data_IF_562239745155
#
_entry.id   IF_562239745155
#
_cell.length_a   1.000
_cell.length_b   1.000
_cell.length_c   1.000
_cell.angle_alpha   90.00
_cell.angle_beta   90.00
_cell.angle_gamma   90.00
#
_symmetry.space_group_name_H-M   'P 1'
#
loop_
_entity.id
_entity.type
_entity.pdbx_description
1 polymer ?
#
# COMPACT_ATOMS: atom_id res chain seq x y z
N UNK A 1 21.04 7.76 1.69
CA UNK A 1 20.12 7.01 0.75
C UNK A 1 19.61 7.58 -0.84
N UNK A 2 19.40 7.80 -2.13
CA UNK A 2 18.97 8.29 -2.91
C UNK A 2 18.32 9.30 -2.68
N UNK A 3 17.57 10.20 -2.96
CA UNK A 3 16.90 11.30 -2.53
C UNK A 3 15.67 10.83 -2.75
N UNK A 4 15.46 10.50 -4.52
CA UNK A 4 13.94 10.25 -5.03
C UNK A 4 13.66 8.84 -4.33
N UNK A 5 14.55 7.96 -3.86
CA UNK A 5 14.26 6.49 -3.37
C UNK A 5 13.68 7.03 -2.23
N UNK A 6 14.53 7.49 -1.16
CA UNK A 6 14.14 8.46 -0.05
C UNK A 6 12.27 8.86 0.22
N UNK A 7 12.13 9.88 -0.88
CA UNK A 7 10.82 10.47 -1.32
C UNK A 7 9.58 9.57 -1.48
N UNK A 8 10.03 8.32 -2.51
CA UNK A 8 8.80 6.97 -2.85
C UNK A 8 8.93 5.99 -1.83
N UNK A 9 10.10 5.94 -0.48
CA UNK A 9 9.47 5.26 0.83
C UNK A 9 8.78 6.15 1.48
N UNK A 10 8.56 7.66 1.96
CA UNK A 10 7.55 8.39 2.16
C UNK A 10 6.60 8.77 1.67
N UNK A 11 6.46 9.00 0.08
CA UNK A 11 5.26 8.37 -0.82
C UNK A 11 4.50 6.86 -0.25
N UNK A 12 4.98 5.63 -0.08
CA UNK A 12 4.44 4.55 1.03
C UNK A 12 3.94 5.18 2.64
N UNK A 13 4.87 5.54 3.04
CA UNK A 13 4.50 5.38 4.13
C UNK A 13 3.16 6.63 4.84
N UNK A 14 3.32 7.71 3.84
CA UNK A 14 2.45 8.10 4.10
C UNK A 14 1.09 7.63 3.48
N UNK A 15 0.72 7.24 2.05
CA UNK A 15 -0.72 6.43 2.02
C UNK A 15 -0.98 5.55 3.04
N UNK A 16 -0.12 4.72 3.66
CA UNK A 16 0.13 3.35 5.21
C UNK A 16 -0.71 4.33 5.70
N UNK A 17 -0.46 5.60 6.19
CA UNK A 17 -0.72 6.25 7.29
C UNK A 17 -2.28 6.77 7.17
N UNK A 18 -2.99 7.29 5.83
CA UNK A 18 -3.90 7.69 5.36
C UNK A 18 -4.67 6.00 5.70
N UNK A 19 -4.68 5.07 4.72
CA UNK A 19 -5.25 3.92 5.13
C UNK A 19 -5.62 3.71 6.87
N UNK A 20 -4.75 3.35 7.64
CA UNK A 20 -5.00 3.71 9.11
C UNK A 20 -5.90 4.22 9.47
N UNK A 21 -5.65 5.90 8.85
CA UNK A 21 -6.45 6.85 9.40
C UNK A 21 -7.91 6.68 8.81
N UNK A 22 -8.20 5.87 8.49
CA UNK A 22 -9.91 5.78 7.91
C UNK A 22 -10.21 5.03 8.94
N UNK A 23 -9.41 4.14 9.83
CA UNK A 23 -9.92 3.28 10.38
C UNK A 23 -9.71 3.52 12.35
N UNK A 24 -9.04 4.61 12.41
CA UNK A 24 -9.21 5.76 13.76
C UNK A 24 -10.52 5.64 14.63
N UNK A 25 -11.08 5.92 13.86
CA UNK A 25 -13.11 6.62 14.63
C UNK A 25 -13.61 5.26 14.52
N UNK A 26 -12.99 3.54 13.85
CA UNK A 26 -14.07 2.87 13.69
C UNK A 26 -13.44 1.09 13.89
N UNK A 27 -14.18 0.26 14.60
CA UNK A 27 -13.16 -0.74 14.39
C UNK A 27 -12.64 -1.44 13.34
N UNK A 28 -11.65 -1.78 13.11
CA UNK A 28 -11.44 -2.75 11.63
C UNK A 28 -12.79 -3.53 11.43
N UNK A 29 -13.57 -2.93 10.62
CA UNK A 29 -14.89 -3.73 10.32
C UNK A 29 -15.44 -4.10 8.81
N UNK A 30 -15.20 -5.62 8.55
CA UNK A 30 -15.55 -5.73 6.81
C UNK A 30 -16.58 -5.38 6.69
N UNK A 31 -18.13 -5.30 6.89
CA UNK A 31 -19.07 -4.96 6.99
C UNK A 31 -19.07 -3.54 6.42
N UNK A 32 -18.23 -2.43 7.71
CA UNK A 32 -18.76 -1.42 7.00
C UNK A 32 -17.41 -1.28 6.09
N UNK A 33 -16.39 -1.71 5.88
CA UNK A 33 -15.88 -1.84 4.50
C UNK A 33 -16.35 -1.48 3.50
N UNK A 34 -17.02 -3.05 3.11
CA UNK A 34 -17.40 -3.43 1.75
C UNK A 34 -18.67 -2.47 1.37
N UNK A 35 -19.35 -2.33 2.53
CA UNK A 35 -21.00 -1.54 2.16
C UNK A 35 -20.10 0.18 2.14
N UNK A 36 -19.23 0.56 2.30
CA UNK A 36 -18.98 2.15 2.04
C UNK A 36 -17.57 2.56 0.84
N UNK A 37 -18.83 3.14 -0.55
CA UNK A 37 -17.82 2.65 -1.65
C UNK A 37 -16.51 4.16 -1.52
N UNK A 38 -16.99 5.35 -0.90
CA UNK A 38 -16.05 6.27 -0.49
C UNK A 38 -14.74 5.75 0.19
N UNK A 39 -14.82 4.71 1.99
CA UNK A 39 -13.71 3.79 2.47
C UNK A 39 -13.03 3.04 1.08
N UNK A 40 -14.04 2.56 0.48
CA UNK A 40 -13.19 1.25 -0.45
C UNK A 40 -12.69 1.87 -2.00
N UNK A 41 -12.51 3.27 -2.62
CA UNK A 41 -12.07 4.09 -3.35
C UNK A 41 -11.06 4.87 -2.19
N UNK A 42 -10.75 5.09 -1.41
CA UNK A 42 -10.09 5.85 -0.97
C UNK A 42 -9.40 4.77 -0.03
N UNK A 43 -9.39 3.33 0.24
CA UNK A 43 -8.39 2.76 0.53
C UNK A 43 -7.78 1.72 -0.92
N UNK A 44 -8.25 1.92 -1.90
CA UNK A 44 -7.99 1.39 -3.28
C UNK A 44 -6.86 2.06 -3.62
N UNK A 45 -7.36 3.89 -3.82
CA UNK A 45 -6.19 5.01 -3.94
C UNK A 45 -4.74 4.65 -3.03
N UNK A 46 -4.97 4.59 -1.96
CA UNK A 46 -3.66 4.38 -1.27
C UNK A 46 -2.91 3.37 -1.81
N UNK A 47 -3.78 2.23 -2.13
CA UNK A 47 -3.03 1.06 -2.22
C UNK A 47 -2.01 1.07 -3.85
N UNK A 48 -3.03 2.01 -5.05
CA UNK A 48 -1.85 2.61 -6.35
C UNK A 48 -0.68 3.07 -5.91
N UNK A 49 -1.45 4.36 -5.13
CA UNK A 49 -0.16 4.89 -4.58
C UNK A 49 1.37 3.95 -4.16
N UNK A 50 1.21 3.33 -3.29
CA UNK A 50 2.11 2.48 -2.80
C UNK A 50 2.66 1.48 -3.65
N UNK A 51 1.80 0.67 -4.71
CA UNK A 51 2.39 0.18 -5.70
C UNK A 51 3.21 0.77 -6.66
N UNK A 52 2.84 1.97 -6.98
CA UNK A 52 3.79 2.95 -7.69
C UNK A 52 4.91 3.37 -7.67
N UNK A 53 4.85 3.70 -5.70
CA UNK A 53 6.23 4.08 -5.37
C UNK A 53 7.09 2.99 -5.37
N UNK A 54 6.63 1.81 -5.06
CA UNK A 54 7.64 0.76 -5.12
C UNK A 54 8.10 0.40 -6.55
N UNK A 55 7.43 0.72 -7.00
CA UNK A 55 7.54 0.52 -8.93
C UNK A 55 8.80 1.32 -9.22
N UNK A 56 8.72 2.68 -9.04
CA UNK A 56 9.96 3.75 -9.08
C UNK A 56 11.31 3.24 -8.68
N UNK A 57 10.70 2.60 -7.33
CA UNK A 57 11.98 2.25 -6.54
C UNK A 57 13.26 1.09 -7.21
N UNK A 58 11.64 0.61 -7.90
CA UNK A 58 12.30 -1.21 -8.26
C UNK A 58 13.16 -0.21 -9.84
N UNK A 59 12.24 0.61 -10.65
CA UNK A 59 13.13 1.18 -11.68
C UNK A 59 14.40 1.96 -11.72
N UNK A 60 14.62 2.35 -10.53
CA UNK A 60 15.78 3.09 -10.15
C UNK A 60 16.74 2.04 -9.48
N UNK A 61 16.18 1.34 -8.48
CA UNK A 61 17.39 0.37 -8.17
C UNK A 61 16.54 -1.04 -7.96
N UNK A 62 16.29 -2.04 -9.48
CA UNK A 62 16.05 -3.39 -8.85
C UNK A 62 16.11 -3.95 -7.94
N UNK A 63 17.57 -4.18 -7.40
CA UNK A 63 17.50 -5.10 -6.13
C UNK A 63 17.61 -4.33 -4.72
N UNK A 64 16.81 -3.29 -4.44
CA UNK A 64 16.09 -2.71 -3.76
C UNK A 64 15.72 -3.25 -2.46
N UNK A 65 15.77 -3.59 -1.23
CA UNK A 65 15.50 -4.37 -0.66
C UNK A 65 14.06 -4.34 0.25
N UNK A 66 13.34 -4.19 -0.80
CA UNK A 66 11.90 -4.08 -0.12
C UNK A 66 11.31 -5.78 -0.72
N UNK A 67 10.50 -6.46 0.35
CA UNK A 67 9.81 -7.62 0.71
C UNK A 67 8.44 -8.12 -0.08
N UNK A 68 8.67 -8.81 -0.89
CA UNK A 68 7.15 -8.81 -2.00
C UNK A 68 6.88 -8.10 -3.20
N UNK A 69 8.00 -6.32 -3.53
CA UNK A 69 7.75 -5.65 -4.45
C UNK A 69 6.98 -5.87 -5.28
N UNK A 70 7.69 -6.65 -6.23
CA UNK A 70 6.95 -7.27 -7.65
C UNK A 70 5.64 -7.78 -7.21
N UNK A 71 5.34 -8.01 -6.20
CA UNK A 71 3.77 -8.34 -5.90
C UNK A 71 2.84 -7.40 -5.62
N UNK A 72 3.83 -6.49 -4.67
CA UNK A 72 3.10 -5.04 -4.35
C UNK A 72 2.77 -4.07 -6.03
N UNK A 73 3.93 -4.27 -6.97
CA UNK A 73 3.54 -3.46 -8.17
C UNK A 73 2.13 -4.27 -8.74
N UNK A 74 2.45 -5.48 -8.93
CA UNK A 74 1.43 -6.66 -9.22
C UNK A 74 -0.31 -6.28 -8.90
N UNK A 75 -0.25 -6.02 -7.38
CA UNK A 75 -1.47 -5.43 -6.80
C UNK A 75 -1.98 -4.05 -7.57
N UNK A 76 -1.17 -3.21 -7.52
CA UNK A 76 -1.76 -1.97 -7.99
C UNK A 76 -2.13 -2.28 -9.94
N UNK A 77 -1.47 -2.72 -10.67
CA UNK A 77 -1.42 -2.90 -11.97
C UNK A 77 -3.19 -3.98 -11.81
N UNK A 78 -3.80 -5.17 -11.17
CA UNK A 78 -4.58 -5.44 -10.59
C UNK A 78 -5.85 -4.43 -10.35
N UNK A 79 -5.60 -3.31 -9.36
CA UNK A 79 -6.67 -2.01 -9.22
C UNK A 79 -6.60 -1.42 -10.51
N UNK A 80 -6.11 -1.10 -10.64
CA UNK A 80 -6.17 -0.09 -12.53
C UNK A 80 -6.60 -0.88 -13.71
N UNK A 81 -6.10 -1.86 -13.53
CA UNK A 81 -6.50 -2.69 -15.03
C UNK A 81 -8.07 -3.75 -15.04
N UNK A 82 -8.07 -4.36 -13.89
CA UNK A 82 -9.05 -5.38 -13.37
C UNK A 82 -9.97 -5.23 -12.62
N UNK A 83 -10.51 -3.62 -11.72
CA UNK A 83 -11.01 -3.18 -11.08
C UNK A 83 -12.23 -4.27 -10.82
N UNK A 84 -12.80 -4.68 -11.78
CA UNK A 84 -13.84 -5.61 -12.07
C UNK A 84 -14.15 -6.79 -11.20
N UNK A 85 -12.77 -6.95 -11.59
CA UNK A 85 -12.39 -8.46 -10.71
C UNK A 85 -11.83 -8.69 -9.62
N UNK A 86 -11.88 -7.56 -8.54
CA UNK A 86 -11.17 -7.57 -7.12
C UNK A 86 -12.14 -7.64 -6.22
N UNK A 87 -12.33 -8.46 -5.62
CA UNK A 87 -13.05 -9.03 -4.20
C UNK A 87 -12.46 -8.37 -3.03
N UNK A 88 -13.78 -7.49 -2.58
CA UNK A 88 -13.31 -6.70 -1.42
C UNK A 88 -12.30 -7.72 -0.02
N UNK A 89 -13.20 -9.11 -0.29
CA UNK A 89 -12.22 -9.66 0.74
C UNK A 89 -10.85 -9.81 0.24
N UNK A 90 -10.31 -10.05 -0.74
CA UNK A 90 -8.95 -9.83 -1.30
C UNK A 90 -8.38 -8.40 -0.58
N UNK A 91 -8.53 -7.74 -0.72
CA UNK A 91 -8.46 -5.86 -0.35
C UNK A 91 -7.88 -6.20 1.18
N UNK A 92 -9.63 -6.40 1.63
CA UNK A 92 -9.22 -6.84 3.31
C UNK A 92 -8.22 -7.89 3.76
N UNK A 93 -8.22 -8.55 3.32
CA UNK A 93 -7.04 -9.21 3.48
C UNK A 93 -5.68 -8.90 3.60
N UNK A 94 -5.14 -7.79 2.00
CA UNK A 94 -4.30 -7.11 1.88
C UNK A 94 -3.99 -6.01 3.47
N UNK A 95 -5.33 -5.40 3.71
CA UNK A 95 -5.15 -4.76 4.89
C UNK A 95 -4.59 -5.64 6.14
N UNK A 96 -5.61 -6.25 6.43
CA UNK A 96 -5.19 -6.88 7.84
C UNK A 96 -3.74 -7.36 7.89
N UNK A 97 -3.03 -8.17 6.75
CA UNK A 97 -1.99 -9.05 6.74
C UNK A 97 -0.52 -8.44 5.79
N UNK A 98 -0.94 -7.54 5.27
CA UNK A 98 0.13 -7.19 4.36
C UNK A 98 1.05 -5.95 4.45
N UNK A 99 -0.23 -4.32 4.79
CA UNK A 99 0.21 -3.17 5.08
C UNK A 99 0.68 -3.25 6.27
N UNK A 100 0.66 -3.77 7.55
CA UNK A 100 1.30 -4.17 8.82
C UNK A 100 2.90 -4.41 8.88
N UNK A 101 2.98 -5.48 8.23
CA UNK A 101 4.26 -6.00 7.75
C UNK A 101 5.26 -4.64 6.51
N UNK A 102 4.44 -4.28 5.43
CA UNK A 102 5.26 -3.30 5.11
C UNK A 102 5.38 -1.99 5.64
N UNK A 103 4.97 -1.82 6.34
CA UNK A 103 4.89 -0.16 7.32
C UNK A 103 6.24 -0.46 7.95
N UNK A 104 6.04 -1.67 8.71
CA UNK A 104 7.26 -2.45 9.57
C UNK A 104 8.83 -2.25 8.56
N UNK A 105 8.51 -2.51 7.25
CA UNK A 105 9.73 -2.77 6.26
C UNK A 105 10.13 -1.51 6.10
N UNK A 106 9.13 -0.49 5.83
CA UNK A 106 9.13 1.14 5.14
C UNK A 106 10.37 1.79 6.53
N UNK A 107 9.10 1.78 7.54
CA UNK A 107 9.84 2.41 8.25
C UNK A 107 11.32 1.74 9.02
N UNK A 108 11.67 0.68 9.16
CA UNK A 108 13.19 0.37 9.02
C UNK A 108 14.04 0.87 7.93
N UNK A 109 13.46 0.72 6.62
CA UNK A 109 14.18 1.32 5.31
C UNK A 109 14.96 3.00 5.83
N UNK A 110 13.72 3.56 6.28
CA UNK A 110 13.74 4.89 6.61
C UNK A 110 14.30 5.57 8.00
N UNK A 111 14.52 4.56 8.31
CA UNK A 111 15.31 5.06 9.66
C UNK A 111 16.93 4.22 9.81
N UNK A 112 17.38 3.46 8.28
CA UNK A 112 18.65 2.79 8.81
C UNK A 112 19.93 4.08 8.17
N UNK A 113 19.07 5.05 8.16
CA UNK A 113 20.19 6.41 8.32
C UNK A 113 21.05 6.52 9.28
#
# INVERSE_FOLDING_TARGET
MDESIQKWLFDVKDAISEIEGYFVNYPMDFNKYKNNTLLKRAVERDLEIIGEAVNRILKKQSDFPIKNAKRIVGLRNQIIHTYDSISDENIWAILLKHIPLLKSEIDRLINKE
#
